data_IF_161714531317
#
_entry.id   IF_161714531317
#
_cell.length_a   1.000
_cell.length_b   1.000
_cell.length_c   1.000
_cell.angle_alpha   90.00
_cell.angle_beta   90.00
_cell.angle_gamma   90.00
#
_symmetry.space_group_name_H-M   'P 1'
#
loop_
_entity.id
_entity.type
_entity.pdbx_description
1 polymer ?
#
# COMPACT_ATOMS: atom_id res chain seq x y z
N UNK A 1 3.55 8.67 -4.57
CA UNK A 1 3.57 6.96 -4.51
C UNK A 1 4.34 6.33 -4.53
N UNK A 2 5.57 6.08 -5.09
CA UNK A 2 6.62 5.47 -5.50
C UNK A 2 7.39 5.26 -3.76
N UNK A 3 7.81 6.48 -3.29
CA UNK A 3 8.61 7.11 -2.43
C UNK A 3 7.33 6.08 -1.18
N UNK A 4 6.49 6.45 -0.96
CA UNK A 4 5.68 6.07 -0.13
C UNK A 4 5.35 3.94 -0.08
N UNK A 5 5.53 3.74 -0.95
CA UNK A 5 5.22 2.39 -1.24
C UNK A 5 6.69 1.91 -0.84
N UNK A 6 7.69 1.71 -1.31
CA UNK A 6 9.28 1.74 -1.16
C UNK A 6 9.55 1.44 0.70
N UNK A 7 9.11 3.10 1.39
CA UNK A 7 8.88 3.35 2.52
C UNK A 7 7.91 1.91 3.04
N UNK A 8 6.68 1.96 3.21
CA UNK A 8 6.03 1.03 3.57
C UNK A 8 6.34 -0.56 3.49
N UNK A 9 7.05 -1.29 2.35
CA UNK A 9 7.74 -2.50 2.21
C UNK A 9 8.71 -2.40 2.93
N UNK A 10 9.96 -1.53 3.36
CA UNK A 10 10.82 -1.73 4.09
C UNK A 10 10.38 -1.53 5.47
N UNK A 11 9.20 -1.11 6.16
CA UNK A 11 9.08 -1.07 7.52
C UNK A 11 8.27 -2.65 7.91
N UNK A 12 7.41 -2.50 6.92
CA UNK A 12 6.40 -3.94 7.11
C UNK A 12 6.66 -4.70 5.64
N UNK A 13 6.98 -5.43 5.54
CA UNK A 13 7.03 -6.30 4.73
C UNK A 13 6.11 -7.25 4.45
N UNK A 14 5.87 -7.67 5.43
CA UNK A 14 4.54 -8.53 5.88
C UNK A 14 3.21 -8.57 5.35
N UNK A 15 3.01 -7.43 5.09
CA UNK A 15 1.15 -6.99 4.62
C UNK A 15 0.72 -7.81 3.87
N UNK A 16 -0.41 -7.45 4.04
CA UNK A 16 -1.36 -7.85 3.24
C UNK A 16 -1.69 -6.91 1.89
N UNK A 17 -2.18 -7.25 1.05
CA UNK A 17 -2.48 -5.87 -0.21
C UNK A 17 -3.39 -4.99 0.24
N UNK A 18 -4.37 -5.15 1.32
CA UNK A 18 -4.86 -3.97 2.02
C UNK A 18 -4.49 -3.30 3.01
N UNK A 19 -3.34 -4.07 3.62
CA UNK A 19 -2.36 -3.39 5.07
C UNK A 19 -1.32 -2.21 4.16
N UNK A 20 -1.15 -3.20 3.08
CA UNK A 20 -0.03 -1.92 2.41
C UNK A 20 -0.94 -0.71 1.49
N UNK A 21 -2.14 -0.61 1.32
CA UNK A 21 -2.76 0.61 0.92
C UNK A 21 -2.98 1.46 2.05
N UNK A 22 -3.32 0.77 3.01
CA UNK A 22 -3.70 1.63 4.42
C UNK A 22 -2.03 2.55 5.02
N UNK A 23 -1.27 1.44 4.74
CA UNK A 23 0.35 1.81 5.30
C UNK A 23 0.81 2.87 4.36
N UNK A 24 0.61 2.74 2.90
CA UNK A 24 1.12 4.00 2.01
C UNK A 24 0.18 5.20 2.28
N UNK A 25 -0.91 5.21 2.43
CA UNK A 25 -2.21 6.09 3.30
C UNK A 25 -1.36 7.10 3.72
N UNK A 26 -1.40 6.17 5.47
CA UNK A 26 -0.31 7.01 6.25
C UNK A 26 0.68 7.73 5.98
N UNK A 27 1.15 7.17 5.04
CA UNK A 27 2.77 7.93 4.70
C UNK A 27 2.43 9.00 4.49
N UNK A 28 1.44 9.16 2.89
CA UNK A 28 1.39 9.98 1.98
C UNK A 28 0.40 11.55 2.63
N UNK A 29 -0.47 10.43 3.94
CA UNK A 29 -1.12 11.81 4.96
C UNK A 29 -0.01 12.58 5.58
N UNK A 30 0.90 11.72 6.12
CA UNK A 30 2.05 12.25 6.79
C UNK A 30 2.92 13.20 6.21
N UNK A 31 3.14 13.40 5.25
CA UNK A 31 3.55 13.93 4.18
C UNK A 31 2.97 15.26 3.34
N UNK A 32 2.02 15.41 4.00
CA UNK A 32 0.76 16.46 3.43
C UNK A 32 0.31 16.26 1.62
N UNK A 33 0.57 15.15 1.27
CA UNK A 33 0.25 15.26 0.06
C UNK A 33 -1.39 15.03 -0.38
N UNK A 34 -2.21 14.67 -0.85
CA UNK A 34 -3.77 14.76 -1.62
C UNK A 34 -3.94 13.36 -2.01
N UNK A 35 -2.84 12.41 -2.54
CA UNK A 35 -2.89 11.20 -3.37
C UNK A 35 -3.67 10.24 -2.51
N UNK A 36 -4.24 9.97 -3.17
CA UNK A 36 -5.43 8.16 -2.74
C UNK A 36 -4.85 7.18 -3.57
N UNK A 37 -3.69 6.31 -2.32
CA UNK A 37 -3.56 5.01 -3.02
C UNK A 37 -4.63 3.82 -3.23
N UNK A 38 -4.59 3.45 -4.64
CA UNK A 38 -5.91 2.95 -5.02
C UNK A 38 -4.81 1.31 -5.39
N UNK A 39 -5.83 0.43 -5.80
CA UNK A 39 -5.36 -0.88 -5.88
C UNK A 39 -6.54 -1.64 -7.07
N UNK A 40 -5.60 -2.09 -8.50
CA UNK A 40 -6.44 -2.40 -9.81
C UNK A 40 -5.98 -3.53 -9.85
N UNK A 41 -7.24 -4.79 -10.43
CA UNK A 41 -6.65 -6.14 -10.76
C UNK A 41 -7.78 -6.37 -11.69
N UNK A 42 -7.04 -7.33 -12.52
CA UNK A 42 -7.46 -7.85 -13.28
C UNK A 42 -8.75 -8.46 -13.34
N UNK A 43 -8.93 -9.10 -12.25
CA UNK A 43 -9.43 -10.44 -11.71
C UNK A 43 -10.19 -9.47 -10.20
N UNK A 44 -11.18 -9.83 -9.72
CA UNK A 44 -11.64 -10.24 -8.00
C UNK A 44 -10.42 -10.93 -7.22
N UNK A 45 -9.95 -9.97 -6.72
CA UNK A 45 -9.08 -10.69 -5.61
C UNK A 45 -8.77 -10.41 -3.44
N UNK A 46 -8.70 -11.30 -3.05
CA UNK A 46 -8.53 -11.23 -1.79
C UNK A 46 -7.80 -10.42 -1.63
N UNK A 47 -8.41 -8.99 -0.71
CA UNK A 47 -7.29 -8.25 -0.02
C UNK A 47 -6.58 -8.47 1.14
N UNK A 48 -6.83 -9.56 1.96
CA UNK A 48 -6.08 -10.00 3.08
C UNK A 48 -5.72 -10.91 3.14
N UNK A 49 -5.38 -11.41 1.68
CA UNK A 49 -3.77 -12.46 1.40
C UNK A 49 -2.63 -11.40 1.20
N UNK A 50 -1.05 -11.92 1.87
CA UNK A 50 -0.20 -11.72 1.87
C UNK A 50 0.49 -11.03 0.46
N UNK A 51 0.85 -9.55 0.36
CA UNK A 51 1.50 -8.63 -0.70
C UNK A 51 2.66 -9.45 -1.02
N UNK A 52 2.72 -9.85 -2.49
CA UNK A 52 3.89 -10.69 -3.23
C UNK A 52 4.88 -9.53 -4.45
N UNK A 53 5.60 -9.74 -4.22
CA UNK A 53 6.28 -8.90 -5.67
C UNK A 53 7.22 -9.87 -6.48
#
# INVERSE_FOLDING_TARGET
MTCAFIKSSKENPGQSYQELLHSIRKIIQSERYEQIPQLESSRLMNTSLKFIL
#
